data_IF_976738980457
#
_entry.id   IF_976738980457
#
_cell.length_a   1.000
_cell.length_b   1.000
_cell.length_c   1.000
_cell.angle_alpha   90.00
_cell.angle_beta   90.00
_cell.angle_gamma   90.00
#
_symmetry.space_group_name_H-M   'P 1'
#
loop_
_entity.id
_entity.type
_entity.pdbx_description
1 polymer ?
#
# COMPACT_ATOMS: atom_id res chain seq x y z
N UNK A 1 -9.26 12.21 -10.01
CA UNK A 1 -8.89 13.10 -8.81
C UNK A 1 -8.41 12.22 -7.59
N UNK A 2 -7.39 11.85 -6.88
CA UNK A 2 -7.45 11.02 -5.25
C UNK A 2 -7.75 11.90 -4.11
N UNK A 3 -8.71 11.25 -3.53
CA UNK A 3 -9.36 11.52 -2.85
C UNK A 3 -8.44 12.26 -1.55
N UNK A 4 -8.27 13.73 -0.72
CA UNK A 4 -7.71 13.77 0.26
C UNK A 4 -7.59 13.40 1.41
N UNK A 5 -6.44 12.78 2.11
CA UNK A 5 -6.91 11.82 3.21
C UNK A 5 -7.00 12.60 4.18
N UNK A 6 -8.19 11.08 4.74
CA UNK A 6 -9.20 11.76 6.03
C UNK A 6 -8.33 11.72 7.38
N UNK A 7 -7.22 11.28 7.81
CA UNK A 7 -6.56 10.74 8.87
C UNK A 7 -4.62 11.35 8.85
N UNK A 8 -4.16 11.12 9.84
CA UNK A 8 -2.55 11.48 9.70
C UNK A 8 -2.17 10.76 8.42
N UNK A 9 -1.49 11.68 7.38
CA UNK A 9 -0.68 11.09 6.26
C UNK A 9 0.56 9.58 7.31
N UNK A 10 0.50 8.40 6.40
CA UNK A 10 1.61 7.27 7.04
C UNK A 10 1.89 7.31 5.59
N UNK A 11 3.37 7.95 5.10
CA UNK A 11 3.93 7.63 3.89
C UNK A 11 4.71 7.98 4.14
N UNK A 12 6.04 7.93 3.49
CA UNK A 12 7.38 8.00 3.57
C UNK A 12 8.30 8.66 2.48
N UNK A 13 9.39 9.53 1.77
CA UNK A 13 9.90 9.51 0.61
C UNK A 13 10.32 8.31 0.68
N UNK A 14 10.48 8.08 -0.86
CA UNK A 14 11.07 6.78 -1.47
C UNK A 14 12.32 7.40 -2.44
N UNK A 15 13.24 8.51 -2.05
CA UNK A 15 14.67 8.80 -2.72
C UNK A 15 15.53 7.78 -3.21
N UNK A 16 15.61 6.59 -2.54
CA UNK A 16 16.94 5.66 -3.46
C UNK A 16 15.70 5.01 -4.57
N UNK A 17 14.52 4.63 -4.59
CA UNK A 17 14.09 3.77 -5.52
C UNK A 17 13.35 4.76 -6.69
N UNK A 18 13.33 5.95 -6.62
CA UNK A 18 12.61 7.14 -7.55
C UNK A 18 14.08 7.68 -8.20
N UNK A 19 15.19 7.59 -7.23
CA UNK A 19 16.26 7.94 -7.79
C UNK A 19 17.23 6.86 -8.94
N UNK A 20 17.75 6.05 -7.96
CA UNK A 20 18.36 5.05 -8.54
C UNK A 20 17.41 4.06 -9.43
N UNK A 21 16.50 3.65 -8.72
CA UNK A 21 15.85 2.49 -9.64
C UNK A 21 14.49 3.02 -10.64
N UNK A 22 14.06 4.43 -10.23
CA UNK A 22 13.56 5.09 -11.40
C UNK A 22 12.18 4.75 -11.52
N UNK A 23 11.90 4.36 -10.19
CA UNK A 23 10.35 4.16 -9.95
C UNK A 23 9.33 4.51 -10.37
N UNK A 24 8.69 4.17 -11.14
CA UNK A 24 7.19 4.50 -11.28
C UNK A 24 5.73 4.32 -10.86
N UNK A 25 4.80 5.38 -10.38
CA UNK A 25 3.52 5.13 -10.22
C UNK A 25 2.48 5.03 -11.81
N UNK A 26 2.52 3.85 -11.90
CA UNK A 26 1.47 3.08 -12.45
C UNK A 26 0.18 3.80 -12.69
N UNK A 27 -0.27 3.66 -11.15
CA UNK A 27 -1.51 3.91 -11.00
C UNK A 27 -1.75 4.30 -8.83
N UNK A 28 -2.93 5.30 -8.81
CA UNK A 28 -3.20 4.85 -7.66
C UNK A 28 -4.78 5.16 -7.09
N UNK A 29 -4.46 4.04 -5.96
CA UNK A 29 -5.89 3.67 -5.35
C UNK A 29 -6.80 4.36 -4.13
N UNK A 30 -5.90 5.55 -4.30
CA UNK A 30 -6.67 6.63 -2.87
C UNK A 30 -5.57 6.22 -1.31
N UNK A 31 -6.75 5.40 -0.50
CA UNK A 31 -6.02 5.57 0.74
C UNK A 31 -6.81 4.13 1.65
N UNK A 32 -5.41 3.67 2.17
CA UNK A 32 -5.91 2.56 3.64
C UNK A 32 -5.99 3.17 4.51
N UNK A 33 -6.85 3.12 5.64
CA UNK A 33 -7.61 3.68 6.22
C UNK A 33 -7.14 2.32 7.56
N UNK A 34 -6.18 1.88 7.98
CA UNK A 34 -5.97 0.92 9.34
C UNK A 34 -5.90 2.05 10.79
N UNK A 35 -6.66 1.18 11.55
CA UNK A 35 -6.19 1.62 12.92
C UNK A 35 -4.50 1.44 13.49
N UNK A 36 -3.79 1.96 14.52
CA UNK A 36 -2.83 1.84 14.74
C UNK A 36 -2.95 1.95 15.88
N UNK A 37 -2.68 0.37 16.82
CA UNK A 37 -2.91 0.42 18.00
C UNK A 37 -1.94 1.09 18.65
N UNK A 38 -0.39 1.30 18.30
CA UNK A 38 0.10 2.03 18.82
C UNK A 38 -0.13 3.48 19.36
N UNK A 39 -0.25 4.07 18.50
CA UNK A 39 -1.07 5.47 18.25
C UNK A 39 -2.00 5.61 18.81
N UNK A 40 -3.09 4.44 19.20
CA UNK A 40 -4.70 4.86 19.49
C UNK A 40 -5.50 5.14 18.59
N UNK A 41 -5.10 5.43 17.23
CA UNK A 41 -5.63 6.52 16.14
C UNK A 41 -5.48 5.86 14.71
N UNK A 42 -6.03 6.18 13.88
CA UNK A 42 -6.68 5.79 12.23
C UNK A 42 -5.19 6.61 11.74
N UNK A 43 -4.83 6.39 10.49
CA UNK A 43 -3.44 6.69 9.43
C UNK A 43 -4.12 6.02 8.27
N UNK A 44 -3.75 7.02 7.36
CA UNK A 44 -4.37 7.76 6.05
C UNK A 44 -2.99 7.01 5.33
N UNK A 45 -2.98 5.86 4.91
CA UNK A 45 -2.22 5.39 3.78
C UNK A 45 -1.97 5.29 2.92
N UNK A 46 -1.33 5.59 1.43
CA UNK A 46 -1.59 5.69 0.25
C UNK A 46 -1.23 4.27 -0.63
N UNK A 47 -2.53 4.20 -1.24
CA UNK A 47 -2.74 2.51 -1.91
C UNK A 47 -1.73 2.52 -3.26
N UNK A 48 -0.38 2.37 -4.06
CA UNK A 48 0.06 2.45 -5.30
C UNK A 48 0.24 1.20 -6.03
N UNK A 49 0.06 1.22 -7.26
CA UNK A 49 0.63 0.26 -7.74
C UNK A 49 2.21 1.13 -8.87
N UNK A 50 3.39 0.12 -8.33
CA UNK A 50 4.35 0.81 -9.21
C UNK A 50 5.00 -0.01 -9.89
N UNK A 51 6.23 0.69 -10.34
CA UNK A 51 7.22 -0.42 -10.80
C UNK A 51 8.40 0.16 -10.94
N UNK A 52 9.30 -0.88 -10.77
CA UNK A 52 11.33 -0.11 -10.59
C UNK A 52 11.65 -1.12 -11.33
N UNK A 53 12.92 -0.53 -11.40
CA UNK A 53 14.34 -1.27 -12.42
C UNK A 53 14.40 -2.38 -11.61
N UNK A 54 14.88 -2.69 -10.25
CA UNK A 54 15.61 -3.09 -9.38
C UNK A 54 14.47 -4.42 -8.86
N UNK A 55 12.69 -4.17 -8.61
CA UNK A 55 11.94 -5.18 -8.10
C UNK A 55 10.99 -5.38 -9.13
N UNK A 56 10.77 -4.57 -10.08
CA UNK A 56 9.70 -4.74 -10.89
C UNK A 56 8.47 -4.36 -10.47
N UNK A 57 7.71 -4.39 -10.73
CA UNK A 57 6.02 -4.49 -10.18
C UNK A 57 5.39 -4.51 -8.80
N UNK A 58 5.39 -3.61 -7.88
CA UNK A 58 4.97 -3.94 -6.71
C UNK A 58 3.83 -2.89 -6.37
N UNK A 59 3.14 -3.35 -5.07
CA UNK A 59 2.21 -2.53 -4.64
C UNK A 59 2.84 -1.70 -3.10
N UNK A 60 2.61 -0.67 -3.49
CA UNK A 60 2.94 0.55 -2.61
C UNK A 60 1.99 1.07 -1.09
N UNK A 61 2.24 0.56 -0.13
CA UNK A 61 1.33 0.91 1.07
C UNK A 61 1.61 2.04 1.81
N UNK A 62 1.24 3.58 2.28
CA UNK A 62 2.05 4.08 2.90
C UNK A 62 3.51 3.86 2.72
N UNK A 63 4.47 3.79 3.49
CA UNK A 63 5.89 3.69 3.72
C UNK A 63 6.19 2.21 3.46
N UNK A 64 5.32 1.52 3.02
CA UNK A 64 5.62 -0.30 3.17
C UNK A 64 5.49 -0.48 1.53
N UNK A 65 6.58 -1.59 1.13
CA UNK A 65 6.32 -2.25 -0.67
C UNK A 65 5.99 -3.67 -0.60
N UNK A 66 5.48 -3.78 -1.03
CA UNK A 66 5.50 -5.35 -1.50
C UNK A 66 5.41 -5.76 -2.64
N UNK A 67 6.62 -6.81 -2.90
CA UNK A 67 6.68 -7.41 -4.07
C UNK A 67 5.67 -8.72 -4.52
N UNK A 68 5.82 -9.16 -5.46
CA UNK A 68 5.16 -10.48 -6.48
C UNK A 68 5.21 -11.28 -4.96
N UNK A 69 5.71 -11.62 -4.30
CA UNK A 69 6.04 -12.69 -3.18
C UNK A 69 4.73 -12.64 -2.18
N UNK A 70 5.10 -11.15 -1.68
CA UNK A 70 4.23 -10.84 -0.22
C UNK A 70 2.83 -10.29 -1.29
N UNK A 71 2.93 -9.99 -2.39
CA UNK A 71 1.39 -10.16 -3.21
C UNK A 71 0.70 -11.46 -3.28
N UNK A 72 0.94 -12.81 -3.36
CA UNK A 72 0.77 -13.67 -3.04
C UNK A 72 0.11 -14.57 -1.85
N UNK A 73 0.98 -13.71 -0.82
CA UNK A 73 0.33 -14.18 0.87
C UNK A 73 -0.79 -13.00 0.81
N UNK A 74 -0.76 -11.49 0.36
CA UNK A 74 -1.65 -11.06 0.65
C UNK A 74 -3.03 -11.42 0.15
N UNK A 75 -3.03 -11.96 -1.52
CA UNK A 75 -4.25 -12.57 -2.21
C UNK A 75 -4.77 -13.82 -1.15
N UNK A 76 -4.02 -14.51 -0.70
CA UNK A 76 -4.57 -15.86 0.14
C UNK A 76 -5.38 -15.12 1.47
N UNK A 77 -4.85 -14.14 2.28
CA UNK A 77 -5.34 -13.43 3.73
C UNK A 77 -6.43 -13.04 2.94
N UNK A 78 -6.59 -11.94 2.05
CA UNK A 78 -8.09 -11.63 1.46
C UNK A 78 -8.52 -12.75 1.24
N UNK A 79 -8.85 -13.68 1.05
CA UNK A 79 -9.06 -14.75 -0.01
C UNK A 79 -9.93 -15.31 1.62
N UNK A 80 -9.17 -15.30 2.50
CA UNK A 80 -9.80 -16.09 3.91
C UNK A 80 -10.41 -15.65 4.27
N UNK A 81 -10.03 -14.11 4.66
CA UNK A 81 -11.11 -13.12 4.96
C UNK A 81 -12.47 -13.42 4.41
N UNK A 82 -12.10 -12.93 2.97
CA UNK A 82 -13.62 -13.20 2.31
C UNK A 82 -14.69 -14.32 2.79
N UNK A 83 -13.96 -15.64 3.09
CA UNK A 83 -14.74 -16.96 3.21
C UNK A 83 -15.02 -16.48 4.61
N UNK A 84 -14.45 -16.55 5.86
CA UNK A 84 -14.93 -16.20 6.83
C UNK A 84 -15.84 -14.83 7.46
N UNK A 85 -16.00 -14.09 6.71
CA UNK A 85 -16.60 -12.91 6.83
C UNK A 85 -17.77 -12.57 6.06
N UNK A 86 -19.33 -12.94 6.80
CA UNK A 86 -20.33 -12.41 6.22
C UNK A 86 -19.82 -10.67 5.12
N UNK A 87 -21.35 -11.01 3.76
CA UNK A 87 -20.42 -10.16 2.70
C UNK A 87 -21.36 -9.30 3.55
N UNK A 88 -20.94 -7.77 3.85
CA UNK A 88 -21.82 -6.87 4.10
C UNK A 88 -22.50 -6.60 3.39
#
# INVERSE_FOLDING_TARGET
MSTPPKFQLCDYPRTYADNEYHRVIADEFGYLEPYEDETDGWRSMPLRLTHNTAGGWCIECGPFTFDGRDINRLRKAIAAYDSGVPKR
#
